data_IF_616935869272
#
_entry.id   IF_616935869272
#
_cell.length_a   1.000
_cell.length_b   1.000
_cell.length_c   1.000
_cell.angle_alpha   90.00
_cell.angle_beta   90.00
_cell.angle_gamma   90.00
#
_symmetry.space_group_name_H-M   'P 1'
#
loop_
_entity.id
_entity.type
_entity.pdbx_description
1 polymer ?
#
# COMPACT_ATOMS: atom_id res chain seq x y z
N UNK A 1 -27.20 3.35 13.27
CA UNK A 1 -27.07 3.47 11.87
C UNK A 1 -26.17 4.26 11.36
N UNK A 2 -24.95 4.10 10.64
CA UNK A 2 -24.11 5.17 10.12
C UNK A 2 -24.73 6.52 9.29
N UNK A 3 -24.37 7.45 9.39
CA UNK A 3 -25.21 8.19 8.82
C UNK A 3 -25.00 8.65 7.14
N UNK A 4 -26.11 8.97 6.60
CA UNK A 4 -25.83 8.65 4.80
C UNK A 4 -24.79 9.91 4.78
N UNK A 5 -23.91 9.73 4.01
CA UNK A 5 -22.95 10.68 3.60
C UNK A 5 -23.13 11.99 2.74
N UNK A 6 -23.23 13.08 2.69
CA UNK A 6 -23.32 14.27 2.10
C UNK A 6 -23.77 13.63 0.38
N UNK A 7 -24.76 14.61 -0.33
CA UNK A 7 -25.03 14.51 -1.47
C UNK A 7 -23.74 14.44 -2.48
N UNK A 8 -22.73 14.86 -2.04
CA UNK A 8 -22.18 15.47 -3.02
C UNK A 8 -20.46 14.62 -2.93
N UNK A 9 -20.49 13.53 -1.59
CA UNK A 9 -19.77 13.15 -1.07
C UNK A 9 -19.39 11.50 -1.57
N UNK A 10 -18.65 11.32 -2.16
CA UNK A 10 -18.32 9.56 -2.84
C UNK A 10 -17.36 9.38 -2.52
N UNK A 11 -17.41 8.17 -0.91
CA UNK A 11 -16.72 7.84 -0.39
C UNK A 11 -16.28 6.58 -1.23
N UNK A 12 -14.63 6.49 -1.28
CA UNK A 12 -14.21 5.15 -1.84
C UNK A 12 -13.69 4.14 -1.22
N UNK A 13 -14.36 2.93 -1.06
CA UNK A 13 -13.83 2.28 -0.50
C UNK A 13 -12.90 1.31 -0.14
N UNK A 14 -11.59 0.23 0.42
CA UNK A 14 -10.70 -0.69 -0.02
C UNK A 14 -10.46 -1.43 1.47
N UNK A 15 -10.39 -2.64 0.48
CA UNK A 15 -9.71 -4.07 1.73
C UNK A 15 -8.70 -3.42 2.64
N UNK A 16 -8.97 -3.96 3.31
CA UNK A 16 -7.48 -4.40 4.81
C UNK A 16 -7.09 -5.85 3.85
N UNK A 17 -5.72 -6.01 3.61
CA UNK A 17 -5.24 -7.18 3.58
C UNK A 17 -4.15 -7.60 4.29
N UNK A 18 -4.88 -9.28 4.45
CA UNK A 18 -4.21 -10.00 5.34
C UNK A 18 -3.86 -11.14 4.84
N UNK A 19 -2.96 -12.23 5.54
CA UNK A 19 -2.72 -13.53 5.32
C UNK A 19 -3.63 -14.67 4.94
N UNK A 20 -4.53 -14.24 5.59
CA UNK A 20 -5.78 -15.15 5.02
C UNK A 20 -7.08 -14.84 4.35
N UNK A 21 -6.74 -13.20 3.57
CA UNK A 21 -7.40 -12.68 2.46
C UNK A 21 -7.39 -13.79 1.12
N UNK A 22 -8.71 -14.17 0.64
CA UNK A 22 -8.66 -15.19 -0.20
C UNK A 22 -8.66 -14.33 -1.78
N UNK A 23 -8.46 -14.91 -3.19
CA UNK A 23 -8.93 -14.14 -4.36
C UNK A 23 -10.02 -14.23 -4.39
N UNK A 24 -11.15 -15.16 -3.40
CA UNK A 24 -12.37 -14.98 -3.71
C UNK A 24 -13.47 -13.50 -3.30
N UNK A 25 -12.85 -13.17 -2.47
CA UNK A 25 -13.09 -11.67 -1.33
C UNK A 25 -12.61 -10.83 -2.82
N UNK A 26 -11.43 -10.89 -3.34
CA UNK A 26 -11.29 -9.53 -4.14
C UNK A 26 -11.99 -9.54 -5.59
N UNK A 27 -12.16 -10.85 -5.67
CA UNK A 27 -13.38 -10.41 -7.10
C UNK A 27 -14.82 -10.24 -6.52
N UNK A 28 -15.36 -10.66 -5.96
CA UNK A 28 -16.71 -10.57 -4.74
C UNK A 28 -16.78 -8.87 -4.48
N UNK A 29 -15.55 -8.29 -3.55
CA UNK A 29 -15.13 -7.03 -3.49
C UNK A 29 -15.27 -5.95 -4.67
N UNK A 30 -14.49 -6.20 -5.71
CA UNK A 30 -14.63 -5.60 -7.20
C UNK A 30 -15.88 -5.36 -7.43
N UNK A 31 -16.88 -6.36 -7.75
CA UNK A 31 -18.17 -6.72 -8.82
C UNK A 31 -18.86 -6.22 -8.01
N UNK A 32 -19.09 -5.54 -6.30
CA UNK A 32 -19.70 -5.16 -5.56
C UNK A 32 -19.88 -3.07 -5.94
N UNK A 33 -18.92 -2.92 -7.12
CA UNK A 33 -18.68 -1.40 -7.69
C UNK A 33 -18.00 -0.44 -6.29
N UNK A 34 -18.27 -0.76 -5.60
CA UNK A 34 -17.91 0.41 -4.28
C UNK A 34 -16.41 -0.45 -3.32
N UNK A 35 -15.68 -1.07 -3.62
CA UNK A 35 -14.53 -0.93 -3.34
C UNK A 35 -13.65 -1.23 -4.83
N UNK A 36 -12.45 0.27 -4.67
CA UNK A 36 -11.97 0.47 -5.53
C UNK A 36 -10.30 -0.51 -5.52
N UNK A 37 -9.84 -0.84 -4.41
CA UNK A 37 -8.67 -1.04 -3.98
C UNK A 37 -8.51 -1.85 -2.82
N UNK A 38 -7.66 -2.59 -2.80
CA UNK A 38 -6.97 -3.03 -1.25
C UNK A 38 -5.92 -2.83 -0.91
N UNK A 39 -5.69 -2.74 0.36
CA UNK A 39 -4.25 -1.81 1.23
C UNK A 39 -3.53 -2.89 1.93
N UNK A 40 -2.49 -3.08 1.45
CA UNK A 40 -1.20 -3.92 2.11
C UNK A 40 -0.22 -2.50 3.29
N UNK A 41 -0.57 -3.53 4.43
CA UNK A 41 0.06 -2.82 6.04
C UNK A 41 1.00 -4.53 6.21
N UNK A 42 2.59 -4.51 6.10
CA UNK A 42 3.07 -5.00 6.85
C UNK A 42 2.78 -5.05 8.09
N UNK A 43 3.06 -6.79 8.77
CA UNK A 43 2.58 -7.16 9.56
C UNK A 43 2.92 -5.88 11.03
N UNK A 44 2.59 -5.35 12.38
CA UNK A 44 3.53 -4.32 13.19
C UNK A 44 3.74 -3.27 12.61
N UNK A 45 3.80 -2.50 11.03
CA UNK A 45 4.03 -1.91 10.80
C UNK A 45 3.50 -0.08 11.03
N UNK A 46 2.23 -0.20 11.87
CA UNK A 46 1.65 0.64 12.13
C UNK A 46 0.34 0.71 13.10
N UNK A 47 0.15 1.57 13.68
CA UNK A 47 -1.30 0.94 14.65
C UNK A 47 -2.48 0.28 13.55
N UNK A 48 -2.65 -0.10 14.41
CA UNK A 48 -3.68 -1.58 13.92
C UNK A 48 -3.44 -2.93 12.96
N UNK A 49 -1.82 -3.09 12.64
CA UNK A 49 -1.46 -3.71 11.85
C UNK A 49 -1.48 -5.21 12.12
N UNK A 50 -1.46 -5.42 13.36
CA UNK A 50 -1.11 -6.60 13.63
C UNK A 50 -1.21 -8.10 12.86
N UNK A 51 -2.72 -7.64 12.11
CA UNK A 51 -2.95 -8.72 11.45
C UNK A 51 -2.92 -8.50 9.98
N UNK A 52 -1.96 -7.90 9.79
CA UNK A 52 -1.39 -7.31 8.34
C UNK A 52 -0.85 -8.63 7.60
N UNK A 53 0.26 -8.51 6.91
CA UNK A 53 0.72 -9.27 5.77
C UNK A 53 1.62 -9.54 6.56
N UNK A 54 2.13 -11.11 6.70
CA UNK A 54 3.25 -11.34 7.37
C UNK A 54 4.71 -11.97 6.26
N UNK A 55 4.39 -11.63 5.02
CA UNK A 55 5.15 -11.97 3.96
C UNK A 55 3.79 -12.18 2.48
N UNK A 56 4.84 -10.91 1.67
CA UNK A 56 4.13 -10.74 0.40
C UNK A 56 3.97 -11.70 -0.17
N UNK A 57 4.56 -13.13 -0.17
CA UNK A 57 4.85 -14.30 -0.87
C UNK A 57 3.11 -14.86 -0.70
N UNK A 58 2.80 -14.84 0.41
CA UNK A 58 1.37 -15.67 1.00
C UNK A 58 0.09 -15.07 0.35
N UNK A 59 0.23 -14.02 -0.23
CA UNK A 59 -1.16 -13.06 -0.31
C UNK A 59 -0.69 -13.18 -2.45
N UNK A 60 0.37 -13.56 -2.72
CA UNK A 60 0.52 -13.89 -4.32
C UNK A 60 -0.94 -14.33 -5.11
N UNK A 61 -0.89 -15.19 -4.72
CA UNK A 61 -2.91 -15.35 -5.46
C UNK A 61 -3.64 -14.72 -5.16
N UNK A 62 -3.67 -13.67 -4.01
CA UNK A 62 -4.51 -12.58 -3.86
C UNK A 62 -4.29 -11.15 -5.25
N UNK A 63 -2.82 -10.70 -4.92
CA UNK A 63 -2.52 -10.06 -5.92
C UNK A 63 -2.83 -10.42 -7.61
N UNK A 64 -2.62 -11.27 -7.84
CA UNK A 64 -3.15 -12.17 -9.35
C UNK A 64 -4.61 -12.08 -9.23
N UNK A 65 -5.16 -11.88 -7.99
CA UNK A 65 -6.74 -11.94 -8.30
C UNK A 65 -6.97 -10.61 -9.10
N UNK A 66 -6.57 -9.45 -8.02
CA UNK A 66 -6.22 -7.91 -7.89
C UNK A 66 -6.24 -7.74 -9.55
N UNK A 67 -4.80 -8.18 -10.22
CA UNK A 67 -4.39 -7.95 -11.43
C UNK A 67 -5.50 -8.02 -12.24
N UNK A 68 -6.46 -9.34 -12.61
CA UNK A 68 -7.15 -9.98 -13.00
C UNK A 68 -8.87 -8.92 -13.08
N UNK A 69 -8.78 -8.44 -12.18
CA UNK A 69 -9.99 -7.73 -11.71
C UNK A 69 -9.78 -5.94 -12.00
N UNK A 70 -8.46 -5.63 -12.27
CA UNK A 70 -8.06 -4.29 -12.37
C UNK A 70 -8.38 -3.67 -11.34
N UNK A 71 -8.45 -3.85 -9.73
CA UNK A 71 -8.36 -3.55 -7.86
C UNK A 71 -7.09 -3.55 -7.79
N UNK A 72 -6.48 -1.54 -7.48
CA UNK A 72 -5.40 -1.17 -7.24
C UNK A 72 -4.86 -1.53 -5.37
N UNK A 73 -3.59 -2.03 -6.02
CA UNK A 73 -3.16 -2.58 -4.41
C UNK A 73 -2.51 -0.99 -4.20
N UNK A 74 -2.71 -0.67 -3.13
CA UNK A 74 -2.25 0.46 -1.98
C UNK A 74 -1.12 0.13 -0.95
N UNK A 75 -0.14 0.30 -0.71
CA UNK A 75 1.21 -0.19 -0.26
C UNK A 75 1.33 1.00 0.71
N UNK A 76 1.29 0.51 2.11
CA UNK A 76 2.47 1.04 3.08
C UNK A 76 3.75 0.65 3.22
N UNK A 77 4.57 1.24 1.98
CA UNK A 77 5.95 1.22 2.06
C UNK A 77 7.25 1.16 3.33
N UNK A 78 6.86 0.12 4.30
CA UNK A 78 8.28 -0.44 5.10
C UNK A 78 8.40 -1.28 5.33
N UNK A 79 9.44 -1.94 5.88
CA UNK A 79 9.53 -2.91 7.00
C UNK A 79 9.63 -2.95 8.15
N UNK A 80 9.56 -4.27 9.13
CA UNK A 80 9.14 -4.11 10.14
C UNK A 80 10.00 -4.92 11.20
N UNK A 81 10.97 -5.48 10.61
CA UNK A 81 11.97 -5.95 10.93
C UNK A 81 13.07 -4.84 12.11
N UNK A 82 13.08 -5.60 13.39
CA UNK A 82 13.71 -5.15 14.36
C UNK A 82 15.04 -3.95 14.07
N UNK A 83 16.02 -5.07 13.28
CA UNK A 83 17.28 -4.52 12.97
C UNK A 83 17.46 -3.64 12.27
N UNK A 84 16.15 -2.92 11.24
CA UNK A 84 16.18 -1.57 10.51
C UNK A 84 15.81 -0.71 11.04
N UNK A 85 16.75 0.19 10.97
CA UNK A 85 16.64 1.36 11.08
C UNK A 85 15.39 2.47 10.52
N UNK A 86 14.70 2.88 11.81
CA UNK A 86 13.32 3.67 10.89
C UNK A 86 13.55 4.37 9.51
N UNK A 87 14.23 5.00 9.75
CA UNK A 87 14.45 5.76 8.56
C UNK A 87 14.99 5.35 7.30
N UNK A 88 15.31 3.92 7.26
CA UNK A 88 15.65 2.80 6.86
C UNK A 88 14.98 2.27 5.85
N UNK A 89 13.83 2.18 6.60
CA UNK A 89 12.52 0.98 6.93
C UNK A 89 12.20 1.35 5.11
N UNK A 90 11.89 2.59 4.61
CA UNK A 90 11.01 2.46 3.57
C UNK A 90 11.94 2.19 2.23
N UNK A 91 13.07 2.71 2.62
CA UNK A 91 14.30 2.10 0.91
C UNK A 91 13.97 0.43 1.42
N UNK A 92 14.49 -0.30 1.87
CA UNK A 92 14.79 -1.83 2.90
C UNK A 92 13.34 -2.71 2.19
N UNK A 93 12.40 -1.87 2.11
CA UNK A 93 11.15 -2.03 1.75
C UNK A 93 10.63 -2.46 -0.33
N UNK A 94 11.09 -0.77 -0.36
CA UNK A 94 11.42 -0.88 -1.82
C UNK A 94 12.22 -2.37 -2.70
N UNK A 95 13.30 -2.42 -2.10
CA UNK A 95 14.21 -3.44 -2.48
C UNK A 95 13.90 -4.94 -2.51
N UNK A 96 13.57 -4.81 -1.20
CA UNK A 96 13.19 -6.23 -0.79
C UNK A 96 12.07 -7.21 -1.18
N UNK A 97 10.97 -6.20 -1.47
CA UNK A 97 9.28 -6.41 -1.36
C UNK A 97 8.60 -6.10 -2.59
N UNK A 98 8.51 -4.01 -2.83
CA UNK A 98 8.35 -4.00 -3.98
C UNK A 98 8.96 -4.14 -5.09
N UNK A 99 9.87 -3.83 -5.05
CA UNK A 99 10.67 -4.21 -6.59
C UNK A 99 10.27 -5.69 -7.45
N UNK A 100 10.50 -6.51 -6.37
CA UNK A 100 9.58 -7.95 -6.40
C UNK A 100 8.17 -8.11 -7.26
N UNK A 101 7.45 -7.32 -6.44
CA UNK A 101 5.70 -7.53 -6.55
C UNK A 101 5.56 -6.97 -7.99
N UNK A 102 6.19 -5.63 -8.67
CA UNK A 102 6.18 -4.88 -9.44
C UNK A 102 6.73 -5.76 -10.80
N UNK A 103 7.52 -6.60 -10.53
CA UNK A 103 8.28 -7.46 -11.58
C UNK A 103 7.18 -8.78 -11.89
N UNK A 104 6.76 -9.12 -10.81
CA UNK A 104 6.07 -10.51 -10.53
C UNK A 104 4.40 -10.10 -11.34
N UNK A 105 3.87 -9.13 -11.46
CA UNK A 105 2.87 -8.58 -11.31
C UNK A 105 2.77 -7.27 -12.25
N UNK A 106 3.23 -7.36 -13.35
CA UNK A 106 3.19 -5.91 -14.36
C UNK A 106 2.77 -5.46 -15.16
N UNK A 107 1.34 -5.89 -14.40
CA UNK A 107 -0.27 -5.03 -15.14
C UNK A 107 -1.01 -4.92 -14.22
N UNK A 108 -0.66 -5.08 -12.58
CA UNK A 108 -1.10 -4.74 -11.42
C UNK A 108 -0.78 -2.78 -10.70
N UNK A 109 -2.24 -2.75 -10.87
CA UNK A 109 -1.62 -1.21 -10.74
C UNK A 109 -1.66 -0.64 -9.23
N UNK A 110 -0.40 -0.30 -9.22
CA UNK A 110 -0.23 0.03 -7.50
C UNK A 110 0.37 1.59 -7.17
N UNK A 111 0.00 1.60 -6.04
CA UNK A 111 0.06 2.86 -5.30
C UNK A 111 1.29 2.87 -4.15
N UNK A 112 2.25 3.34 -3.98
CA UNK A 112 3.31 3.88 -2.97
C UNK A 112 2.78 4.78 -2.26
N UNK A 113 2.05 4.20 -1.00
CA UNK A 113 0.91 5.64 -0.56
C UNK A 113 2.21 6.17 0.51
N UNK A 114 2.15 7.77 0.25
CA UNK A 114 2.73 8.46 1.36
C UNK A 114 3.96 8.59 1.45
N UNK A 115 5.02 8.47 0.22
CA UNK A 115 6.30 8.29 0.06
C UNK A 115 6.93 9.43 0.67
N UNK A 116 8.20 9.37 1.62
CA UNK A 116 9.19 9.80 2.12
C UNK A 116 10.50 10.23 1.73
N UNK A 117 10.56 9.66 0.73
CA UNK A 117 12.54 9.28 0.83
C UNK A 117 12.53 9.67 -0.84
N UNK A 118 13.88 10.34 -1.31
CA UNK A 118 14.57 10.38 -2.79
C UNK A 118 14.19 9.74 -3.20
N UNK A 119 14.48 8.30 -2.60
CA UNK A 119 14.32 6.67 -2.76
C UNK A 119 13.20 6.28 -3.49
N UNK A 120 12.44 6.61 -2.90
CA UNK A 120 10.93 6.18 -3.26
C UNK A 120 10.44 7.03 -4.64
N UNK A 121 10.78 8.27 -4.57
CA UNK A 121 10.54 9.11 -5.97
C UNK A 121 11.22 8.73 -7.03
N UNK A 122 12.55 8.50 -6.66
CA UNK A 122 13.31 7.42 -7.68
C UNK A 122 12.96 6.17 -8.23
N UNK A 123 12.35 5.28 -7.66
CA UNK A 123 11.94 4.26 -7.81
C UNK A 123 10.51 3.95 -8.52
N UNK A 124 9.35 5.19 -8.56
CA UNK A 124 8.22 5.34 -9.07
C UNK A 124 8.55 6.44 -10.24
N UNK A 125 9.59 7.00 -10.54
CA UNK A 125 9.45 7.49 -11.47
C UNK A 125 10.37 6.53 -12.98
N UNK A 126 10.82 5.59 -12.49
CA UNK A 126 11.68 4.39 -13.10
C UNK A 126 10.66 3.42 -13.20
N UNK A 127 9.81 3.06 -12.38
CA UNK A 127 8.76 1.79 -12.69
C UNK A 127 8.10 1.92 -13.66
N UNK A 128 7.00 1.21 -14.07
CA UNK A 128 6.43 1.28 -15.43
C UNK A 128 5.08 2.23 -14.97
N UNK A 129 4.31 2.31 -15.81
CA UNK A 129 2.84 2.69 -15.66
C UNK A 129 1.89 2.37 -15.09
N UNK A 130 2.30 1.44 -14.68
CA UNK A 130 1.15 0.96 -13.80
C UNK A 130 1.67 1.23 -11.92
N UNK A 131 2.36 2.40 -11.87
CA UNK A 131 2.88 2.45 -10.22
C UNK A 131 2.83 3.99 -10.25
N UNK A 132 2.59 4.40 -9.04
CA UNK A 132 2.15 5.80 -8.65
C UNK A 132 2.51 6.12 -7.05
N UNK A 133 2.49 6.85 -6.73
CA UNK A 133 2.56 7.62 -5.26
C UNK A 133 1.73 8.33 -4.70
N UNK A 134 1.40 8.30 -3.83
CA UNK A 134 0.87 9.51 -3.08
C UNK A 134 1.59 10.42 -1.93
N UNK A 135 1.13 11.70 -1.98
CA UNK A 135 2.33 12.54 -0.85
C UNK A 135 1.41 13.19 -0.17
N UNK A 136 1.83 13.49 1.28
CA UNK A 136 0.83 13.73 2.14
C UNK A 136 1.36 15.66 2.18
N UNK A 137 0.44 16.33 2.46
CA UNK A 137 0.96 17.68 2.87
C UNK A 137 2.39 17.90 4.18
N UNK A 138 1.74 17.09 5.09
CA UNK A 138 2.99 17.27 6.02
C UNK A 138 4.25 17.00 5.64
N UNK A 139 4.34 15.50 4.39
CA UNK A 139 5.70 15.06 4.00
C UNK A 139 6.47 16.57 3.32
N UNK A 140 5.43 17.21 2.58
CA UNK A 140 6.06 18.14 1.62
C UNK A 140 6.44 19.55 2.46
N UNK A 141 5.92 19.96 3.75
CA UNK A 141 5.84 21.12 4.79
C UNK A 141 7.09 20.55 5.63
N UNK A 142 7.11 19.97 6.15
CA UNK A 142 8.14 19.18 7.14
C UNK A 142 8.83 18.36 6.90
N UNK A 143 9.99 18.20 7.96
CA UNK A 143 10.67 17.09 8.12
C UNK A 143 11.19 16.82 9.53
N UNK A 144 12.28 15.83 9.70
CA UNK A 144 12.40 15.39 10.77
C UNK A 144 12.70 16.26 12.44
N UNK A 145 13.72 17.43 11.44
CA UNK A 145 13.98 18.62 12.47
C UNK A 145 12.73 19.05 13.52
N UNK A 146 11.56 19.63 12.79
CA UNK A 146 10.42 20.03 13.47
C UNK A 146 10.01 19.13 14.49
N UNK A 147 9.72 17.80 14.15
CA UNK A 147 9.44 16.66 15.48
C UNK A 147 10.43 16.43 16.34
N UNK A 148 11.82 16.52 16.11
CA UNK A 148 12.85 15.71 17.16
C UNK A 148 13.60 16.85 17.97
N UNK A 149 13.46 18.04 17.40
CA UNK A 149 14.99 19.18 17.61
C UNK A 149 13.75 20.35 18.16
N UNK A 150 12.55 20.49 17.60
CA UNK A 150 11.58 21.90 18.28
C UNK A 150 12.64 23.20 18.20
#
# INVERSE_FOLDING_TARGET
MAAQPEPHFEPLMALYLTDNTSPEEIRKAKASGKVVAAKLYPAGATTNSDSGVTSAKKIYPVLQAMQEVGMLLLVHGEVTTHEVDIFDREKVFLDTVLAPIVADFPQLKIVLEHITTAEAVNFVRQANENVAATITAHHLLFNRNHMLVG
#
